data_IF_824608043280
#
_entry.id   IF_824608043280
#
_cell.length_a   1.000
_cell.length_b   1.000
_cell.length_c   1.000
_cell.angle_alpha   90.00
_cell.angle_beta   90.00
_cell.angle_gamma   90.00
#
_symmetry.space_group_name_H-M   'P 1'
#
loop_
_entity.id
_entity.type
_entity.pdbx_description
1 polymer ?
#
# COMPACT_ATOMS: atom_id res chain seq x y z
N UNK A 1 -4.03 -5.47 -10.86
CA UNK A 1 -3.51 -6.01 -9.74
C UNK A 1 -3.16 -7.32 -10.97
N UNK A 2 -2.07 -7.31 -11.74
CA UNK A 2 -1.99 -8.33 -13.04
C UNK A 2 -0.39 -8.41 -12.41
N UNK A 3 -0.29 -9.71 -11.22
CA UNK A 3 1.08 -9.82 -10.95
C UNK A 3 1.65 -11.16 -11.81
N UNK A 4 2.64 -10.85 -12.40
CA UNK A 4 3.35 -11.88 -13.37
C UNK A 4 3.77 -12.96 -12.71
N UNK A 5 2.86 -14.18 -13.45
CA UNK A 5 2.95 -16.01 -12.73
C UNK A 5 4.39 -15.61 -12.51
N UNK A 6 4.76 -16.36 -11.15
CA UNK A 6 5.74 -16.79 -11.13
C UNK A 6 6.81 -18.02 -11.97
N UNK A 7 8.00 -17.77 -11.39
CA UNK A 7 9.03 -18.30 -12.62
C UNK A 7 8.76 -19.66 -12.37
N UNK A 8 8.29 -20.50 -11.31
CA UNK A 8 8.00 -21.67 -11.75
C UNK A 8 7.00 -22.19 -11.84
N UNK A 9 5.98 -21.26 -12.23
CA UNK A 9 4.74 -21.79 -12.97
C UNK A 9 4.92 -21.71 -14.60
N UNK A 10 5.99 -20.95 -14.75
CA UNK A 10 6.31 -20.48 -15.83
C UNK A 10 7.59 -21.82 -16.69
N UNK A 11 8.08 -22.43 -15.47
CA UNK A 11 9.21 -23.83 -15.30
C UNK A 11 8.40 -25.14 -15.88
N UNK A 12 7.50 -24.75 -15.46
CA UNK A 12 6.46 -25.72 -15.16
C UNK A 12 5.60 -26.27 -16.93
N UNK A 13 5.58 -25.05 -17.95
CA UNK A 13 4.70 -25.56 -19.06
C UNK A 13 3.54 -25.92 -19.05
N UNK A 14 2.37 -25.87 -18.37
CA UNK A 14 1.22 -26.21 -17.96
C UNK A 14 0.02 -25.06 -18.07
N UNK A 15 -0.22 -24.57 -19.53
CA UNK A 15 -0.93 -22.89 -18.71
C UNK A 15 -2.32 -23.14 -17.81
N UNK A 16 -2.39 -24.46 -17.72
CA UNK A 16 -3.89 -24.71 -16.80
C UNK A 16 -3.86 -24.28 -15.70
N UNK A 17 -2.60 -24.49 -14.79
CA UNK A 17 -1.88 -25.04 -13.54
C UNK A 17 -2.47 -23.44 -12.70
N UNK A 18 -3.17 -23.42 -11.60
CA UNK A 18 -2.92 -22.18 -10.95
C UNK A 18 -2.14 -21.60 -10.43
N UNK A 19 -2.60 -20.47 -10.76
CA UNK A 19 -1.46 -19.43 -10.03
C UNK A 19 -1.83 -18.47 -8.56
N UNK A 20 -0.83 -18.61 -7.82
CA UNK A 20 -1.02 -18.33 -6.06
C UNK A 20 -0.99 -16.82 -6.26
N UNK A 21 -1.93 -16.32 -5.42
CA UNK A 21 -1.58 -14.31 -6.15
C UNK A 21 -1.66 -14.04 -3.91
N UNK A 22 -1.13 -12.72 -4.16
CA UNK A 22 -1.19 -12.31 -2.32
C UNK A 22 -2.62 -11.56 -2.21
N UNK A 23 -3.20 -11.23 -3.43
CA UNK A 23 -4.51 -10.61 -3.00
C UNK A 23 -5.38 -10.89 -4.38
N UNK A 24 -6.74 -10.78 -4.43
CA UNK A 24 -7.77 -11.08 -5.41
C UNK A 24 -7.96 -9.64 -5.93
N UNK A 25 -8.51 -10.12 -7.24
CA UNK A 25 -9.56 -9.23 -8.07
C UNK A 25 -10.71 -9.05 -7.61
N UNK A 26 -11.63 -7.94 -6.68
CA UNK A 26 -12.35 -8.17 -6.07
C UNK A 26 -13.95 -8.17 -7.09
N UNK A 27 -13.72 -8.29 -8.24
CA UNK A 27 -15.17 -8.42 -9.09
C UNK A 27 -15.90 -9.74 -8.91
N UNK A 28 -14.99 -10.81 -8.93
CA UNK A 28 -15.18 -12.58 -9.03
C UNK A 28 -14.29 -13.64 -7.85
N UNK A 29 -15.41 -14.27 -7.33
CA UNK A 29 -14.00 -15.13 -6.87
C UNK A 29 -15.21 -16.24 -6.29
N UNK A 30 -14.63 -17.69 -5.70
CA UNK A 30 -15.43 -18.43 -5.79
C UNK A 30 -14.83 -19.50 -4.52
N UNK A 31 -15.62 -19.37 -3.78
CA UNK A 31 -14.58 -19.87 -2.38
C UNK A 31 -16.01 -20.95 -1.65
N UNK A 32 -15.78 -22.36 -0.90
CA UNK A 32 -16.10 -23.08 0.14
C UNK A 32 -16.90 -22.49 0.97
N UNK A 33 -18.23 -22.18 1.58
CA UNK A 33 -19.15 -21.84 2.23
C UNK A 33 -19.13 -21.98 3.17
N UNK A 34 -18.54 -23.19 3.73
CA UNK A 34 -18.05 -23.49 5.11
C UNK A 34 -16.74 -22.52 5.98
N UNK A 35 -15.87 -22.65 4.57
CA UNK A 35 -14.54 -21.63 5.01
C UNK A 35 -14.70 -20.41 5.44
N UNK A 36 -15.46 -19.63 4.15
CA UNK A 36 -15.93 -18.57 3.95
C UNK A 36 -16.52 -17.68 5.56
N UNK A 37 -17.21 -18.72 6.40
CA UNK A 37 -18.11 -18.23 7.10
C UNK A 37 -17.24 -18.60 8.63
N UNK A 38 -15.98 -19.28 8.73
CA UNK A 38 -15.02 -19.60 9.39
C UNK A 38 -14.10 -18.71 10.09
N UNK A 39 -13.89 -17.61 8.29
CA UNK A 39 -12.87 -16.93 8.32
C UNK A 39 -13.63 -15.87 8.24
N UNK A 40 -14.93 -15.65 8.73
CA UNK A 40 -15.88 -14.11 9.04
C UNK A 40 -16.45 -13.66 8.26
N UNK A 41 -16.48 -14.42 6.89
CA UNK A 41 -16.53 -13.45 5.85
C UNK A 41 -16.21 -12.23 5.99
N UNK A 42 -16.89 -11.12 4.41
CA UNK A 42 -16.29 -9.90 4.72
C UNK A 42 -16.05 -9.18 5.92
N UNK A 43 -15.38 -8.04 6.47
CA UNK A 43 -15.90 -6.84 7.15
C UNK A 43 -17.28 -6.09 6.82
N UNK A 44 -18.13 -6.69 7.99
CA UNK A 44 -19.46 -5.67 7.68
C UNK A 44 -19.45 -4.33 7.88
N UNK A 45 -18.14 -3.76 8.39
CA UNK A 45 -17.68 -2.70 9.20
C UNK A 45 -17.28 -1.65 7.90
N UNK A 46 -16.78 -2.03 6.66
CA UNK A 46 -16.38 -1.01 5.41
C UNK A 46 -17.62 -1.11 4.56
N UNK A 47 -17.59 0.09 4.11
CA UNK A 47 -18.62 1.04 3.56
C UNK A 47 -18.36 1.14 1.95
N UNK A 48 -19.77 1.16 1.20
CA UNK A 48 -19.62 1.53 -0.25
C UNK A 48 -18.52 0.72 -1.23
N UNK A 49 -17.16 0.82 -1.42
CA UNK A 49 -16.18 0.46 -1.71
C UNK A 49 -14.83 0.92 -1.60
N UNK A 50 -13.80 -0.82 -1.85
CA UNK A 50 -12.81 -0.17 -1.97
C UNK A 50 -12.11 -0.92 -0.63
N UNK A 51 -10.63 -2.20 -0.67
CA UNK A 51 -10.16 -2.03 0.91
C UNK A 51 -10.63 -4.12 0.62
N UNK A 52 -11.69 -4.18 0.16
CA UNK A 52 -12.30 -5.69 0.86
C UNK A 52 -11.57 -6.70 0.29
N UNK A 53 -11.32 -6.82 -1.38
CA UNK A 53 -10.41 -7.66 -1.71
C UNK A 53 -9.00 -7.79 -1.07
N UNK A 54 -8.28 -6.53 -0.40
CA UNK A 54 -6.90 -6.84 -0.15
C UNK A 54 -7.30 -7.58 1.39
N UNK A 55 -8.91 -6.68 1.92
CA UNK A 55 -8.63 -7.58 2.96
C UNK A 55 -9.04 -9.38 3.14
N UNK A 56 -10.00 -9.90 2.57
CA UNK A 56 -10.11 -10.94 2.31
C UNK A 56 -8.64 -11.68 1.42
N UNK A 57 -7.97 -11.12 0.42
CA UNK A 57 -6.52 -11.61 0.34
C UNK A 57 -5.81 -12.04 1.58
N UNK A 58 -5.62 -10.59 2.37
CA UNK A 58 -4.92 -10.70 3.50
C UNK A 58 -4.69 -11.74 4.67
N UNK A 59 -6.34 -11.99 5.09
CA UNK A 59 -6.97 -12.75 5.66
C UNK A 59 -6.75 -14.13 5.63
N UNK A 60 -7.65 -14.43 4.11
CA UNK A 60 -7.20 -16.10 3.64
C UNK A 60 -6.36 -16.58 4.08
N UNK A 61 -4.88 -15.70 3.35
CA UNK A 61 -3.44 -16.16 3.55
C UNK A 61 -2.73 -16.21 5.00
N UNK A 62 -2.96 -15.72 5.92
CA UNK A 62 -3.14 -15.28 7.52
C UNK A 62 -3.40 -16.30 8.36
N UNK A 63 -4.94 -16.67 8.01
CA UNK A 63 -5.50 -18.09 8.75
C UNK A 63 -5.45 -18.88 7.90
N UNK A 64 -4.44 -19.38 7.14
CA UNK A 64 -3.94 -20.72 7.25
C UNK A 64 -4.65 -21.10 5.25
N UNK A 65 -5.37 -20.43 4.61
CA UNK A 65 -6.41 -20.52 3.17
C UNK A 65 -5.14 -20.04 2.42
N UNK A 66 -5.31 -20.47 0.81
CA UNK A 66 -4.79 -19.75 -0.38
C UNK A 66 -5.36 -18.64 -1.00
N UNK A 67 -5.35 -18.28 -2.18
CA UNK A 67 -5.65 -17.27 -3.02
C UNK A 67 -4.83 -17.58 -4.17
N UNK A 68 -6.22 -18.02 -5.37
CA UNK A 68 -5.23 -18.69 -6.49
C UNK A 68 -6.49 -17.83 -7.91
N UNK A 69 -5.41 -17.86 -8.95
CA UNK A 69 -6.21 -17.45 -9.94
C UNK A 69 -6.00 -18.66 -11.07
N UNK A 70 -7.26 -18.86 -11.85
CA UNK A 70 -7.42 -20.33 -12.88
C UNK A 70 -7.44 -20.33 -13.78
N UNK A 71 -6.13 -20.52 -14.51
CA UNK A 71 -5.95 -19.82 -15.74
C UNK A 71 -7.70 -20.19 -16.97
N UNK A 72 -8.23 -21.15 -16.51
CA UNK A 72 -9.40 -21.48 -17.27
C UNK A 72 -10.30 -21.42 -16.58
N UNK A 73 -10.58 -20.69 -16.15
CA UNK A 73 -11.84 -19.87 -15.47
C UNK A 73 -11.92 -18.39 -16.24
N UNK A 74 -12.77 -18.32 -16.77
CA UNK A 74 -12.18 -16.90 -17.23
C UNK A 74 -13.68 -15.73 -17.63
N UNK A 75 -13.98 -15.02 -16.58
CA UNK A 75 -14.87 -14.23 -16.45
C UNK A 75 -15.04 -13.10 -17.29
N UNK A 76 -15.53 -11.85 -18.27
CA UNK A 76 -15.23 -10.52 -18.55
C UNK A 76 -15.59 -9.43 -17.50
N UNK A 77 -14.86 -8.60 -17.26
CA UNK A 77 -15.58 -7.30 -16.57
C UNK A 77 -15.68 -6.38 -17.26
N UNK A 78 -16.07 -5.73 -17.17
CA UNK A 78 -16.39 -3.94 -18.00
C UNK A 78 -16.17 -3.26 -17.09
N UNK A 79 -14.85 -2.93 -17.09
CA UNK A 79 -14.20 -1.79 -16.19
C UNK A 79 -14.70 0.05 -16.93
N UNK A 80 -14.99 0.33 -15.47
CA UNK A 80 -15.53 1.86 -15.48
C UNK A 80 -14.86 2.59 -14.79
N UNK A 81 -14.22 4.44 -15.57
CA UNK A 81 -13.73 4.58 -15.55
C UNK A 81 -14.31 5.32 -13.92
N UNK A 82 -15.26 5.83 -14.01
CA UNK A 82 -15.66 6.58 -13.07
C UNK A 82 -16.58 5.17 -11.93
N UNK A 83 -16.72 5.29 -10.85
CA UNK A 83 -17.54 4.39 -10.40
C UNK A 83 -19.29 5.43 -9.74
N UNK A 84 -20.52 5.20 -10.23
CA UNK A 84 -21.45 5.84 -10.82
C UNK A 84 -22.95 5.89 -9.27
N UNK A 85 -22.05 5.38 -8.23
CA UNK A 85 -23.49 5.18 -7.37
C UNK A 85 -22.54 6.05 -6.03
N UNK A 86 -21.37 6.42 -6.05
CA UNK A 86 -21.12 7.28 -4.70
C UNK A 86 -20.21 8.58 -5.32
N UNK A 87 -19.97 9.97 -4.76
CA UNK A 87 -19.11 10.98 -5.11
C UNK A 87 -17.76 10.74 -4.80
N UNK A 88 -18.04 10.01 -3.16
CA UNK A 88 -16.69 10.14 -2.05
C UNK A 88 -16.09 8.80 -2.00
N UNK A 89 -16.06 8.14 -3.10
CA UNK A 89 -15.41 6.71 -3.34
C UNK A 89 -13.53 6.90 -2.50
N UNK A 90 -12.86 7.97 -2.98
CA UNK A 90 -12.20 7.78 -2.10
C UNK A 90 -12.08 7.96 -0.74
N UNK A 91 -12.48 8.59 0.31
CA UNK A 91 -12.54 8.73 1.34
C UNK A 91 -13.42 6.96 1.77
N UNK A 92 -14.22 6.63 1.33
CA UNK A 92 -14.77 5.19 1.65
C UNK A 92 -13.57 3.94 1.21
N UNK A 93 -13.01 4.20 0.00
CA UNK A 93 -11.56 3.39 -0.24
C UNK A 93 -10.53 3.87 1.21
N UNK A 94 -9.84 5.06 1.43
CA UNK A 94 -9.29 5.48 2.43
C UNK A 94 -9.44 4.59 3.75
N UNK A 95 -10.92 5.14 4.18
CA UNK A 95 -11.15 4.31 5.45
C UNK A 95 -11.58 2.91 5.63
N UNK A 96 -11.57 2.16 4.80
CA UNK A 96 -11.58 0.49 4.45
C UNK A 96 -10.43 0.34 4.21
N UNK A 97 -9.27 0.78 3.94
CA UNK A 97 -7.89 0.20 3.90
C UNK A 97 -7.56 0.91 5.28
N UNK A 98 -7.42 1.93 6.01
CA UNK A 98 -7.15 2.05 7.55
C UNK A 98 -8.03 0.95 8.27
N UNK A 99 -9.15 0.28 7.85
CA UNK A 99 -9.39 -0.78 8.85
C UNK A 99 -8.55 -2.12 8.55
N UNK A 100 -8.36 -2.33 7.26
CA UNK A 100 -7.55 -3.46 7.15
C UNK A 100 -6.36 -2.94 7.98
N UNK A 101 -6.03 -1.85 7.21
CA UNK A 101 -4.37 -1.65 8.02
C UNK A 101 -3.94 -2.35 9.64
N UNK A 102 -5.70 -1.47 10.05
CA UNK A 102 -5.29 -2.09 12.08
C UNK A 102 -5.71 -3.32 12.39
N UNK A 103 -6.31 -4.05 11.34
CA UNK A 103 -6.90 -5.49 11.76
C UNK A 103 -5.80 -7.09 11.46
N UNK A 104 -4.97 -6.70 10.13
CA UNK A 104 -3.80 -7.17 9.47
C UNK A 104 -2.63 -6.89 9.12
N UNK A 105 -2.64 -5.61 9.43
CA UNK A 105 -1.08 -5.15 8.70
C UNK A 105 -0.15 -4.84 9.77
N UNK A 106 -0.74 -5.18 11.03
CA UNK A 106 0.48 -5.12 12.21
C UNK A 106 1.32 -3.58 12.40
N UNK A 107 2.47 -3.84 12.55
CA UNK A 107 3.21 -2.78 12.32
C UNK A 107 3.30 -2.31 10.96
N UNK A 108 3.17 -3.08 9.97
CA UNK A 108 3.53 -2.19 8.94
C UNK A 108 2.18 -1.29 7.97
N UNK A 109 1.06 -0.82 9.42
CA UNK A 109 -0.12 -0.65 8.89
C UNK A 109 0.45 1.01 8.75
N UNK A 110 1.58 1.36 9.25
CA UNK A 110 2.31 2.94 9.27
C UNK A 110 2.55 2.87 7.61
N UNK A 111 2.93 2.14 7.03
CA UNK A 111 2.87 2.18 5.36
C UNK A 111 1.56 2.57 4.51
N UNK A 112 0.37 2.39 4.90
CA UNK A 112 -1.36 2.72 5.05
C UNK A 112 -1.29 3.98 5.04
N UNK A 113 -0.84 4.97 6.14
CA UNK A 113 -0.80 5.99 6.51
C UNK A 113 -0.16 6.61 5.76
N UNK A 114 1.38 6.34 5.75
CA UNK A 114 2.06 7.63 4.41
C UNK A 114 1.90 7.58 3.24
N UNK A 115 1.07 6.49 2.53
CA UNK A 115 0.62 6.20 1.54
C UNK A 115 -0.17 7.32 1.34
N UNK A 116 -1.49 6.89 1.99
CA UNK A 116 -2.72 8.00 2.15
C UNK A 116 -2.08 9.52 2.90
N UNK A 117 -1.53 9.75 2.84
CA UNK A 117 -0.74 11.16 3.61
C UNK A 117 -1.27 11.34 4.94
N UNK A 118 -1.40 10.69 5.89
CA UNK A 118 -2.37 10.59 6.77
C UNK A 118 -1.07 11.28 8.68
N UNK A 119 -1.34 11.56 9.31
CA UNK A 119 -0.74 11.85 10.43
C UNK A 119 -0.74 10.27 11.04
N UNK A 120 0.85 9.89 11.40
CA UNK A 120 0.67 8.92 11.86
C UNK A 120 0.28 8.74 13.54
N UNK A 121 -0.07 9.76 13.92
CA UNK A 121 -0.97 9.80 15.22
C UNK A 121 -2.34 10.55 14.95
N UNK A 122 -3.23 9.79 14.97
CA UNK A 122 -4.49 10.32 14.92
C UNK A 122 -4.52 10.82 13.32
N UNK A 123 -5.61 9.80 12.60
CA UNK A 123 -5.28 9.89 11.14
C UNK A 123 -6.94 10.69 10.88
N UNK A 124 -7.54 11.22 11.41
CA UNK A 124 -8.68 12.36 11.60
C UNK A 124 -9.67 11.47 11.18
N UNK A 125 -9.73 10.18 10.88
CA UNK A 125 -10.60 9.50 9.74
C UNK A 125 -11.24 8.24 10.90
N UNK A 126 -12.26 8.46 11.07
CA UNK A 126 -13.01 7.41 12.01
C UNK A 126 -13.67 6.01 11.20
N UNK A 127 -12.83 4.99 11.70
CA UNK A 127 -12.99 3.62 11.18
C UNK A 127 -13.88 3.09 11.44
N UNK A 128 -14.36 3.28 12.57
CA UNK A 128 -15.31 2.53 13.35
C UNK A 128 -14.97 2.00 14.25
N UNK A 129 -15.38 0.73 14.95
CA UNK A 129 -14.67 -0.68 15.86
C UNK A 129 -14.07 -1.78 14.86
N UNK A 130 -13.25 -2.03 15.05
CA UNK A 130 -12.74 -3.26 15.07
C UNK A 130 -12.59 -4.44 15.76
N UNK A 131 -12.86 -4.14 16.95
CA UNK A 131 -12.43 -5.16 18.31
C UNK A 131 -12.84 -6.33 17.22
N UNK A 132 -14.40 -6.89 17.24
CA UNK A 132 -14.32 -8.23 16.71
C UNK A 132 -13.41 -8.52 15.69
N UNK A 133 -13.26 -7.95 14.62
CA UNK A 133 -12.35 -8.65 13.44
C UNK A 133 -10.63 -9.14 14.22
N UNK A 134 -10.25 -8.13 15.25
CA UNK A 134 -9.31 -8.48 16.04
C UNK A 134 -8.97 -9.71 16.83
N UNK A 135 -10.46 -9.62 17.53
CA UNK A 135 -10.55 -10.91 18.27
C UNK A 135 -10.45 -12.55 17.62
N UNK A 136 -11.15 -12.25 16.03
CA UNK A 136 -11.48 -13.31 15.32
C UNK A 136 -10.07 -13.52 15.09
N UNK A 137 -9.23 -12.86 14.36
CA UNK A 137 -7.96 -12.69 14.36
C UNK A 137 -6.87 -13.47 15.16
N UNK A 138 -7.85 -12.99 16.54
CA UNK A 138 -6.87 -13.79 17.37
C UNK A 138 -7.52 -15.62 17.46
N UNK A 139 -9.18 -15.33 17.64
CA UNK A 139 -9.54 -17.01 17.47
C UNK A 139 -8.91 -17.53 16.63
N UNK A 140 -9.20 -17.40 15.21
CA UNK A 140 -8.09 -18.24 14.42
C UNK A 140 -6.62 -18.63 14.01
N UNK A 141 -5.92 -18.17 15.63
CA UNK A 141 -4.40 -18.39 15.63
C UNK A 141 -3.96 -17.89 14.18
N UNK A 142 -4.14 -16.57 13.00
CA UNK A 142 -3.33 -16.56 12.28
C UNK A 142 -2.54 -15.54 12.46
N UNK A 143 -1.34 -15.61 11.13
CA UNK A 143 -0.04 -15.59 11.60
C UNK A 143 0.07 -13.72 11.30
N UNK A 144 1.17 -13.69 11.67
CA UNK A 144 1.52 -12.40 11.51
C UNK A 144 1.81 -11.55 10.11
N UNK A 145 1.26 -10.32 9.94
CA UNK A 145 1.42 -9.73 8.51
C UNK A 145 3.29 -9.78 7.97
N UNK A 146 4.12 -9.70 8.72
CA UNK A 146 5.56 -10.54 8.50
C UNK A 146 5.82 -11.80 7.49
N UNK A 147 4.60 -12.51 8.50
CA UNK A 147 4.67 -13.95 7.59
C UNK A 147 4.15 -13.83 6.26
N UNK A 148 3.14 -13.26 6.22
CA UNK A 148 2.78 -12.86 4.85
C UNK A 148 3.82 -12.15 3.83
N UNK A 149 4.39 -11.43 4.21
CA UNK A 149 5.61 -10.70 3.35
C UNK A 149 6.50 -11.60 2.69
N UNK A 150 7.09 -12.42 4.36
CA UNK A 150 7.92 -13.49 3.75
C UNK A 150 7.54 -14.43 2.57
N UNK A 151 6.35 -15.49 3.03
CA UNK A 151 6.34 -16.34 2.43
C UNK A 151 4.84 -16.33 1.11
N UNK A 152 4.20 -15.02 1.11
CA UNK A 152 3.11 -15.18 0.18
C UNK A 152 3.67 -14.08 -1.16
N UNK A 153 4.05 -12.73 -0.74
CA UNK A 153 4.64 -11.56 -1.17
C UNK A 153 5.89 -10.90 -0.80
N UNK A 154 6.89 -11.67 -1.16
CA UNK A 154 8.24 -11.58 -0.69
C UNK A 154 8.84 -10.25 -2.04
N UNK A 155 8.43 -9.85 -2.88
CA UNK A 155 8.53 -9.18 -3.74
C UNK A 155 8.08 -8.00 -3.61
N UNK A 156 6.89 -7.84 -2.83
CA UNK A 156 6.85 -6.55 -2.32
C UNK A 156 8.14 -5.53 -1.41
N UNK A 157 8.12 -4.24 -1.70
CA UNK A 157 9.82 -3.71 -1.38
C UNK A 157 9.28 -3.26 -0.30
N UNK A 158 9.90 -3.45 0.89
CA UNK A 158 9.79 -3.18 2.46
C UNK A 158 10.76 -1.57 2.76
N UNK A 159 10.26 -1.16 3.17
CA UNK A 159 10.72 0.29 3.71
C UNK A 159 11.04 0.68 4.89
N UNK A 160 12.12 -0.19 6.19
CA UNK A 160 12.11 -0.04 6.89
C UNK A 160 13.12 1.25 7.68
N UNK A 161 13.75 1.70 6.67
CA UNK A 161 14.41 2.88 7.28
C UNK A 161 14.19 4.12 6.84
N UNK A 162 12.57 4.46 6.89
CA UNK A 162 11.95 5.87 6.89
C UNK A 162 12.64 6.67 7.78
N UNK A 163 12.93 7.83 6.81
CA UNK A 163 13.47 8.96 8.03
C UNK A 163 12.92 10.43 8.19
N UNK A 164 11.86 10.45 6.90
CA UNK A 164 11.50 11.32 6.56
C UNK A 164 9.89 10.90 5.33
N UNK A 165 9.16 11.91 5.64
CA UNK A 165 7.69 11.57 4.59
C UNK A 165 7.34 12.70 4.35
N UNK A 166 7.03 13.11 2.96
CA UNK A 166 5.85 14.78 3.21
C UNK A 166 6.32 15.28 1.86
N UNK A 167 5.75 16.46 2.05
CA UNK A 167 6.38 17.45 0.74
C UNK A 167 7.53 17.73 0.94
N UNK A 168 8.53 17.49 -0.64
CA UNK A 168 9.69 18.35 -0.32
C UNK A 168 9.88 19.95 -0.69
N UNK A 169 10.65 20.36 0.09
CA UNK A 169 10.31 21.79 0.29
C UNK A 169 11.35 22.70 -0.14
N UNK A 170 11.43 23.84 -1.08
CA UNK A 170 12.84 24.22 -1.52
C UNK A 170 13.10 25.56 -0.10
N UNK A 171 13.92 25.45 0.40
CA UNK A 171 14.07 26.87 1.54
C UNK A 171 13.95 28.04 1.04
N UNK A 172 14.54 28.33 -0.42
CA UNK A 172 14.37 29.98 -1.15
C UNK A 172 13.18 30.16 -2.07
N UNK A 173 12.23 29.10 -2.46
CA UNK A 173 11.20 29.05 -2.87
C UNK A 173 10.14 27.93 -1.74
N UNK A 174 9.35 29.12 -0.94
CA UNK A 174 8.47 28.08 0.00
C UNK A 174 7.30 28.03 -0.57
N UNK A 175 7.08 28.59 -1.83
CA UNK A 175 5.88 28.16 -2.86
C UNK A 175 5.65 27.10 -3.61
N UNK A 176 6.67 26.40 -4.11
CA UNK A 176 6.96 25.48 -4.62
C UNK A 176 7.79 24.30 -4.10
N UNK A 177 7.15 22.96 -4.78
CA UNK A 177 7.32 21.72 -3.59
C UNK A 177 8.35 20.99 -5.37
N UNK A 178 8.54 19.97 -4.85
CA UNK A 178 8.89 18.68 -5.68
C UNK A 178 7.82 18.13 -6.49
N UNK A 179 7.38 17.72 -7.61
CA UNK A 179 6.45 16.99 -8.17
C UNK A 179 6.95 16.06 -9.33
N UNK A 180 6.38 15.04 -9.10
CA UNK A 180 6.79 13.97 -10.30
C UNK A 180 6.53 14.56 -11.57
N UNK A 181 5.80 15.74 -11.71
CA UNK A 181 5.46 15.90 -13.02
C UNK A 181 4.64 14.92 -13.96
N UNK A 182 4.29 15.55 -15.24
CA UNK A 182 3.43 14.98 -16.32
C UNK A 182 4.15 13.12 -16.32
N UNK A 183 3.78 12.39 -16.45
CA UNK A 183 3.99 10.97 -16.90
C UNK A 183 4.53 10.82 -17.84
N UNK A 184 4.68 11.93 -19.26
CA UNK A 184 5.28 11.48 -20.64
C UNK A 184 6.82 12.02 -20.34
N UNK A 185 7.14 12.90 -19.62
CA UNK A 185 8.65 12.96 -19.41
C UNK A 185 9.78 11.98 -18.38
N UNK A 186 9.16 12.28 -17.79
CA UNK A 186 9.84 10.93 -16.21
C UNK A 186 10.60 12.11 -15.78
N UNK A 187 10.24 13.55 -16.21
CA UNK A 187 11.32 14.46 -15.08
C UNK A 187 10.38 15.46 -14.26
N UNK A 188 10.79 15.00 -12.73
CA UNK A 188 10.52 15.88 -11.56
C UNK A 188 10.56 17.29 -11.87
N UNK A 189 9.36 17.89 -11.86
CA UNK A 189 8.98 19.55 -12.03
C UNK A 189 9.10 20.39 -10.79
N UNK A 190 9.26 21.19 -10.46
CA UNK A 190 8.70 22.74 -9.63
C UNK A 190 7.58 22.82 -9.71
N UNK A 191 6.17 22.35 -8.57
CA UNK A 191 5.28 23.19 -8.61
C UNK A 191 4.56 23.73 -7.46
N UNK A 192 3.62 24.63 -7.79
CA UNK A 192 2.67 25.21 -6.40
C UNK A 192 2.32 24.00 -5.62
N UNK A 193 2.80 23.85 -4.28
CA UNK A 193 3.03 23.26 -3.29
C UNK A 193 1.19 22.94 -2.88
N UNK A 194 0.55 21.57 -2.97
CA UNK A 194 -0.60 21.41 -2.91
C UNK A 194 -0.85 19.71 -1.97
N UNK A 195 0.48 19.11 -2.06
CA UNK A 195 -0.18 17.90 -1.07
C UNK A 195 -0.41 17.15 -1.80
N UNK A 196 -0.34 16.98 -2.51
CA UNK A 196 -1.03 15.89 -2.67
C UNK A 196 0.03 14.67 -3.42
N UNK A 197 -0.85 13.19 -4.12
CA UNK A 197 0.27 11.88 -4.52
C UNK A 197 1.64 12.60 -4.97
N UNK A 198 1.31 13.11 -6.03
CA UNK A 198 2.91 13.78 -7.09
C UNK A 198 3.69 14.38 -6.02
N UNK A 199 3.28 14.62 -5.70
CA UNK A 199 4.43 15.77 -4.29
C UNK A 199 4.81 14.87 -3.35
N UNK A 200 4.37 13.61 -2.73
CA UNK A 200 4.65 13.08 -1.68
C UNK A 200 5.86 12.10 -1.69
N UNK A 201 6.83 12.51 -0.93
CA UNK A 201 8.22 11.48 -1.27
C UNK A 201 8.31 11.04 0.14
N UNK A 202 9.28 10.08 0.30
CA UNK A 202 9.72 9.30 1.40
C UNK A 202 11.38 9.54 1.45
N UNK A 203 11.94 9.82 2.61
CA UNK A 203 13.64 9.48 2.46
C UNK A 203 13.76 8.49 3.40
N UNK A 204 14.74 7.65 2.89
CA UNK A 204 14.82 6.81 3.88
C UNK A 204 16.57 6.70 3.54
N UNK A 205 17.43 6.28 4.09
CA UNK A 205 18.86 6.54 5.24
C UNK A 205 19.69 5.03 4.60
N UNK A 206 20.27 4.32 4.03
CA UNK A 206 20.86 3.07 4.04
C UNK A 206 22.38 3.41 4.30
N UNK A 207 23.18 2.52 4.86
CA UNK A 207 24.52 2.45 5.13
C UNK A 207 25.29 4.17 4.62
N UNK A 208 24.28 5.30 5.01
CA UNK A 208 24.84 6.26 5.05
C UNK A 208 25.18 7.18 3.74
N UNK A 209 23.78 6.45 2.56
CA UNK A 209 23.14 7.13 1.36
C UNK A 209 21.52 7.26 1.45
N UNK A 210 20.93 8.31 1.25
CA UNK A 210 20.18 8.98 1.57
C UNK A 210 19.18 8.85 0.11
N UNK A 211 18.32 8.10 0.08
CA UNK A 211 17.30 7.77 -1.57
C UNK A 211 15.81 8.79 -0.77
N UNK A 212 15.30 9.11 -1.86
CA UNK A 212 13.98 9.71 -2.34
C UNK A 212 12.99 9.12 -3.25
N UNK A 213 12.33 8.16 -2.63
CA UNK A 213 11.24 7.84 -3.41
C UNK A 213 10.02 8.60 -3.44
N UNK A 214 9.20 8.15 -4.75
CA UNK A 214 7.85 8.34 -4.35
C UNK A 214 6.75 7.77 -3.54
N UNK A 215 5.75 7.73 -3.12
CA UNK A 215 5.14 7.19 -2.32
C UNK A 215 3.85 6.89 -3.78
N UNK A 216 3.62 7.62 -4.73
CA UNK A 216 3.09 6.49 -5.63
C UNK A 216 3.80 5.14 -6.18
N UNK A 217 2.90 4.15 -6.92
CA UNK A 217 3.41 3.18 -7.28
C UNK A 217 4.36 3.10 -8.93
N UNK A 218 5.63 3.39 -8.72
CA UNK A 218 6.16 2.88 -9.97
C UNK A 218 7.41 4.49 -9.98
N UNK A 219 8.04 4.95 -9.65
CA UNK A 219 8.82 5.80 -9.44
C UNK A 219 9.86 6.16 -8.18
N UNK A 220 11.31 6.40 -8.47
CA UNK A 220 12.23 6.70 -7.16
C UNK A 220 12.26 8.75 -8.37
N UNK A 221 12.01 9.12 -7.04
CA UNK A 221 11.77 10.50 -7.66
C UNK A 221 14.11 11.28 -7.43
N UNK A 222 14.28 11.09 -6.82
CA UNK A 222 15.98 11.53 -6.89
C UNK A 222 16.87 10.37 -5.45
N UNK A 223 17.57 9.87 -5.93
CA UNK A 223 19.02 9.57 -4.88
C UNK A 223 19.79 10.88 -4.67
N UNK A 224 20.21 11.25 -2.97
CA UNK A 224 21.35 12.26 -3.19
C UNK A 224 22.39 10.77 -2.27
N UNK A 225 23.95 11.53 -2.82
CA UNK A 225 24.94 11.37 -1.70
C UNK A 225 25.09 11.96 -0.40
N UNK A 226 24.68 12.39 0.43
CA UNK A 226 24.74 13.16 1.73
C UNK A 226 25.44 12.35 2.79
N UNK A 227 26.43 12.79 3.40
CA UNK A 227 26.98 12.91 4.85
C UNK A 227 25.99 13.17 5.62
N UNK A 228 25.06 12.48 6.57
CA UNK A 228 24.11 13.41 7.68
C UNK A 228 24.85 13.06 8.98
N UNK A 229 25.33 14.50 9.51
CA UNK A 229 25.53 15.19 10.83
C UNK A 229 24.16 14.62 11.68
N UNK A 230 24.53 14.06 12.70
CA UNK A 230 23.23 13.80 13.78
C UNK A 230 22.09 15.22 13.35
N UNK A 231 20.83 14.14 13.47
CA UNK A 231 19.41 14.80 13.90
C UNK A 231 18.81 14.00 14.71
N UNK A 232 18.15 14.60 15.76
CA UNK A 232 17.66 13.73 17.38
C UNK A 232 16.04 13.37 16.40
N UNK A 233 15.77 12.12 16.62
CA UNK A 233 13.95 11.47 16.43
C UNK A 233 13.19 13.03 17.08
N UNK A 234 12.28 13.15 16.10
CA UNK A 234 11.41 14.33 16.23
C UNK A 234 11.00 15.34 16.27
N UNK A 235 11.83 16.07 15.01
CA UNK A 235 11.48 17.61 14.02
C UNK A 235 11.36 17.03 12.78
N UNK A 236 10.36 17.96 12.30
CA UNK A 236 10.46 18.43 10.84
C UNK A 236 11.67 18.74 10.29
N UNK A 237 12.14 17.57 9.57
CA UNK A 237 13.41 17.31 8.86
C UNK A 237 13.75 18.01 8.10
N UNK A 238 14.35 19.43 8.27
CA UNK A 238 14.57 20.51 7.28
C UNK A 238 16.26 19.84 6.95
N UNK A 239 15.88 19.40 5.11
CA UNK A 239 16.72 18.87 4.13
C UNK A 239 17.11 19.71 3.39
N UNK A 240 18.53 20.81 3.84
CA UNK A 240 18.86 21.81 3.38
C UNK A 240 20.02 21.39 2.23
N UNK A 241 19.93 21.04 0.71
CA UNK A 241 20.82 20.70 0.27
C UNK A 241 21.43 22.08 -0.74
N UNK A 242 22.65 22.41 -0.72
CA UNK A 242 23.03 23.36 -1.71
C UNK A 242 22.95 23.02 -3.22
N UNK A 243 22.50 23.60 -3.95
CA UNK A 243 22.51 23.76 -5.45
C UNK A 243 23.88 23.72 -5.89
N UNK A 244 23.91 22.89 -6.42
CA UNK A 244 25.72 23.10 -7.52
C UNK A 244 25.29 24.02 -8.56
N UNK A 245 25.50 25.06 -8.93
CA UNK A 245 25.29 26.51 -10.28
C UNK A 245 25.34 25.50 -11.47
#
# INVERSE_FOLDING_TARGET
>A
MYISPPKDWWDAGDPSLPIRTPAMIGCSFVVNRKFFGEIGLLDPGMDVYGGENIELGIKVWLCGGSMEVLPCSRVAHIERKKKPYNNNIGFYTKRNALRVAEVWMDDYKWHVYIAWNLPLENPGIDIGDVSERKALRKSLKCKNFQWYLDHVYPEMRRYNNTIAYGELRNNKAKDVCLDQGPQENHTAILYPCHGWGPQLAQGQQDRGEASLHSLHPHRALLSFYGSSQNSNPGQEGLFSTPILS
#
